data_IF_829398979374
#
_entry.id   IF_829398979374
#
_cell.length_a   1.000
_cell.length_b   1.000
_cell.length_c   1.000
_cell.angle_alpha   90.00
_cell.angle_beta   90.00
_cell.angle_gamma   90.00
#
_symmetry.space_group_name_H-M   'P 1'
#
loop_
_entity.id
_entity.type
_entity.pdbx_description
1 polymer ?
#
# COMPACT_ATOMS: atom_id res chain seq x y z
N UNK A 1 0.05 21.13 -24.50
CA UNK A 1 0.31 21.19 -22.90
C UNK A 1 1.73 20.16 -22.94
N UNK A 2 2.25 19.38 -23.64
CA UNK A 2 2.98 18.15 -23.06
C UNK A 2 4.44 18.89 -23.56
N UNK A 3 5.42 19.85 -23.89
CA UNK A 3 6.74 20.34 -24.21
C UNK A 3 7.09 20.96 -22.92
N UNK A 4 6.08 21.92 -22.20
CA UNK A 4 6.47 22.47 -20.75
C UNK A 4 6.68 21.21 -19.46
N UNK A 5 5.85 20.01 -19.47
CA UNK A 5 5.69 18.97 -18.59
C UNK A 5 7.08 18.31 -19.16
N UNK A 6 7.07 17.82 -20.11
CA UNK A 6 8.59 17.52 -20.13
C UNK A 6 9.78 18.00 -19.72
N UNK A 7 9.97 19.28 -20.21
CA UNK A 7 10.83 20.10 -19.40
C UNK A 7 11.05 20.20 -18.33
N UNK A 8 9.84 20.61 -17.47
CA UNK A 8 9.73 20.50 -15.87
C UNK A 8 10.41 18.72 -15.59
N UNK A 9 10.36 17.71 -15.89
CA UNK A 9 10.33 16.20 -15.67
C UNK A 9 11.70 16.25 -15.76
N UNK A 10 12.29 16.44 -16.81
CA UNK A 10 13.98 16.76 -17.40
C UNK A 10 14.52 17.57 -16.52
N UNK A 11 14.13 18.71 -16.01
CA UNK A 11 14.63 19.73 -15.09
C UNK A 11 14.93 19.17 -13.64
N UNK A 12 13.47 18.39 -13.50
CA UNK A 12 13.54 17.35 -11.86
C UNK A 12 14.27 16.52 -11.97
N UNK A 13 15.38 16.38 -12.86
CA UNK A 13 16.03 14.85 -13.13
C UNK A 13 14.92 13.78 -12.93
N UNK A 14 13.84 13.56 -13.39
CA UNK A 14 12.96 12.53 -13.56
C UNK A 14 13.31 11.24 -14.49
N UNK A 15 13.67 10.22 -14.36
CA UNK A 15 13.56 9.52 -15.38
C UNK A 15 12.10 8.86 -16.15
N UNK A 16 11.76 9.75 -17.58
CA UNK A 16 10.56 8.94 -18.12
C UNK A 16 10.95 7.79 -18.59
N UNK A 17 11.91 7.03 -19.08
CA UNK A 17 12.82 5.68 -19.61
C UNK A 17 12.63 4.92 -19.30
N UNK A 18 11.03 4.25 -19.73
CA UNK A 18 10.65 3.07 -18.91
C UNK A 18 11.55 1.88 -19.10
N UNK A 19 12.38 1.62 -20.16
CA UNK A 19 13.11 0.23 -20.59
C UNK A 19 14.56 0.49 -19.56
N UNK A 20 14.81 1.99 -18.78
CA UNK A 20 15.96 1.82 -18.04
C UNK A 20 15.39 1.41 -16.82
N UNK A 21 13.99 1.87 -16.45
CA UNK A 21 13.29 1.42 -15.00
C UNK A 21 13.07 0.02 -14.92
N UNK A 22 12.92 -0.33 -16.03
CA UNK A 22 12.33 -2.12 -16.37
C UNK A 22 13.78 -2.90 -15.86
N UNK A 23 15.19 -2.32 -16.50
CA UNK A 23 16.49 -3.03 -16.72
C UNK A 23 16.61 -2.73 -15.19
N UNK A 24 16.30 -1.70 -14.36
CA UNK A 24 16.78 -1.61 -12.75
C UNK A 24 16.00 -2.26 -12.23
N UNK A 25 14.69 -2.55 -12.42
CA UNK A 25 13.56 -3.21 -11.96
C UNK A 25 14.34 -5.00 -11.70
N UNK A 26 14.29 -5.53 -13.12
CA UNK A 26 15.39 -6.59 -13.35
C UNK A 26 16.44 -6.60 -12.64
N UNK A 27 17.57 -6.02 -12.66
CA UNK A 27 18.37 -6.04 -11.82
C UNK A 27 18.29 -6.36 -10.23
N UNK A 28 16.91 -5.49 -9.92
CA UNK A 28 16.90 -5.86 -8.27
C UNK A 28 16.57 -7.01 -8.24
N UNK A 29 15.96 -8.43 -9.46
CA UNK A 29 15.39 -9.36 -9.03
C UNK A 29 13.55 -9.27 -8.57
N UNK A 30 13.24 -7.94 -9.74
CA UNK A 30 11.34 -7.53 -9.75
C UNK A 30 11.11 -8.03 -11.19
N UNK A 31 10.40 -9.04 -11.33
CA UNK A 31 9.87 -9.55 -12.28
C UNK A 31 9.10 -8.20 -13.23
N UNK A 32 9.75 -8.02 -14.48
CA UNK A 32 8.78 -7.21 -15.13
C UNK A 32 8.28 -8.09 -16.33
N UNK A 33 7.80 -8.08 -17.11
CA UNK A 33 7.16 -8.22 -18.17
C UNK A 33 7.08 -7.10 -18.94
N UNK A 34 6.80 -7.80 -20.10
CA UNK A 34 6.62 -6.63 -21.86
C UNK A 34 5.46 -7.78 -22.46
N UNK A 35 5.00 -8.88 -21.35
CA UNK A 35 3.91 -9.68 -22.17
C UNK A 35 2.66 -8.77 -22.77
N UNK A 36 2.29 -9.06 -23.76
CA UNK A 36 0.84 -7.86 -23.96
C UNK A 36 -0.26 -8.89 -23.25
N UNK A 37 -1.07 -7.98 -22.34
CA UNK A 37 -2.17 -8.12 -21.55
C UNK A 37 -2.86 -9.88 -22.34
N UNK A 38 -2.74 -10.69 -21.34
CA UNK A 38 -2.62 -11.89 -21.63
C UNK A 38 -3.80 -12.47 -22.79
N UNK A 39 -3.49 -12.74 -24.17
CA UNK A 39 -3.76 -13.47 -24.64
C UNK A 39 -5.57 -13.78 -24.91
N UNK A 40 -5.71 -12.19 -24.85
CA UNK A 40 -7.58 -11.97 -25.09
C UNK A 40 -7.63 -12.80 -26.43
N UNK A 41 -8.57 -14.00 -26.73
CA UNK A 41 -8.75 -14.08 -27.82
C UNK A 41 -9.41 -12.36 -28.76
N UNK A 42 -9.76 -12.76 -30.43
CA UNK A 42 -9.48 -11.35 -30.41
C UNK A 42 -10.78 -11.43 -31.20
N UNK A 43 -12.49 -11.00 -30.90
CA UNK A 43 -12.12 -9.61 -30.46
C UNK A 43 -12.18 -9.25 -28.62
N UNK A 44 -10.69 -8.96 -28.22
CA UNK A 44 -10.48 -8.27 -26.87
C UNK A 44 -11.82 -7.88 -26.25
N UNK A 45 -12.48 -7.74 -26.97
CA UNK A 45 -13.75 -6.45 -26.67
C UNK A 45 -14.89 -7.13 -25.79
N UNK A 46 -14.87 -9.00 -25.53
CA UNK A 46 -16.02 -9.62 -25.39
C UNK A 46 -15.52 -10.21 -24.09
N UNK A 47 -16.40 -9.14 -22.97
CA UNK A 47 -16.54 -9.28 -20.93
C UNK A 47 -15.35 -8.54 -20.26
N UNK A 48 -14.90 -7.30 -21.89
CA UNK A 48 -14.14 -6.51 -20.78
C UNK A 48 -14.78 -5.42 -20.82
N UNK A 49 -15.09 -4.56 -19.63
CA UNK A 49 -16.23 -3.41 -19.65
C UNK A 49 -14.81 -2.32 -20.15
N UNK A 50 -14.92 -1.29 -20.61
CA UNK A 50 -14.21 -0.30 -20.97
C UNK A 50 -14.02 0.30 -19.70
N UNK A 51 -13.11 1.27 -19.53
CA UNK A 51 -12.59 2.07 -18.68
C UNK A 51 -13.14 3.40 -19.25
N UNK A 52 -13.92 4.34 -18.55
CA UNK A 52 -14.28 5.57 -19.21
C UNK A 52 -13.08 6.26 -19.01
N UNK A 53 -13.28 7.49 -19.80
CA UNK A 53 -11.93 8.56 -20.49
C UNK A 53 -11.67 9.21 -19.11
N UNK A 54 -10.23 8.46 -18.90
CA UNK A 54 -9.62 9.89 -17.91
C UNK A 54 -8.18 9.85 -18.19
N UNK A 55 -7.72 11.57 -17.53
CA UNK A 55 -6.33 12.00 -17.77
C UNK A 55 -5.30 11.34 -17.10
N UNK A 56 -4.91 9.88 -17.17
CA UNK A 56 -3.78 9.65 -16.22
C UNK A 56 -2.88 10.43 -16.44
N UNK A 57 -1.92 10.87 -15.21
CA UNK A 57 -0.72 11.23 -15.41
C UNK A 57 0.33 10.07 -15.39
N UNK A 58 0.93 10.05 -16.39
CA UNK A 58 2.10 9.40 -17.34
C UNK A 58 3.66 10.25 -16.83
N UNK A 59 3.74 11.09 -16.39
CA UNK A 59 5.13 11.74 -16.39
C UNK A 59 5.76 11.81 -15.13
N UNK A 60 4.78 11.65 -13.94
CA UNK A 60 5.29 11.56 -12.49
C UNK A 60 6.05 10.15 -12.00
N UNK A 61 7.61 10.88 -12.08
CA UNK A 61 8.04 9.43 -11.47
C UNK A 61 7.45 9.06 -10.06
N UNK A 62 7.03 7.76 -10.07
CA UNK A 62 6.52 6.79 -9.01
C UNK A 62 7.28 6.02 -8.06
N UNK A 63 8.53 5.45 -8.65
CA UNK A 63 9.23 4.90 -8.15
C UNK A 63 10.36 5.56 -6.89
N UNK A 64 9.88 5.03 -6.01
CA UNK A 64 10.49 5.55 -4.68
C UNK A 64 10.27 6.86 -3.87
N UNK A 65 9.16 7.36 -4.57
CA UNK A 65 7.93 8.67 -4.14
C UNK A 65 7.61 7.81 -2.85
N UNK A 66 7.42 6.71 -2.74
CA UNK A 66 6.50 6.27 -1.15
C UNK A 66 7.80 5.84 -0.16
N UNK A 67 8.06 6.44 1.28
CA UNK A 67 9.17 6.18 1.99
C UNK A 67 9.20 4.43 2.31
N UNK A 68 10.52 3.99 3.00
CA UNK A 68 10.29 2.61 3.74
C UNK A 68 9.11 2.39 4.74
N UNK A 69 8.43 1.23 4.77
CA UNK A 69 7.95 0.86 6.28
C UNK A 69 7.91 -0.67 6.38
N UNK A 70 7.66 -0.91 7.43
CA UNK A 70 7.99 -2.53 7.68
C UNK A 70 6.54 -3.41 7.81
N UNK A 71 5.29 -2.76 7.98
CA UNK A 71 4.09 -2.81 7.25
C UNK A 71 3.28 -2.09 7.02
N UNK A 72 2.44 -2.30 6.33
CA UNK A 72 0.77 -1.79 5.43
C UNK A 72 -0.06 -2.37 5.48
N UNK A 73 -0.80 -1.65 6.32
CA UNK A 73 -2.11 -2.51 6.74
C UNK A 73 -3.69 -1.65 5.83
N UNK A 74 -4.53 -2.58 5.41
CA UNK A 74 -5.86 -2.15 4.95
C UNK A 74 -6.81 -2.32 5.48
N UNK A 75 -7.67 -1.48 6.39
CA UNK A 75 -8.76 -1.41 7.12
C UNK A 75 -10.42 -1.50 6.34
N UNK A 76 -10.79 -2.67 6.13
CA UNK A 76 -12.02 -2.76 5.05
C UNK A 76 -13.17 -2.38 5.76
N UNK A 77 -12.77 -0.89 5.66
CA UNK A 77 -14.27 -0.03 6.08
C UNK A 77 -15.64 -0.31 5.17
N UNK A 78 -15.83 -0.67 4.15
CA UNK A 78 -16.69 -0.81 2.98
C UNK A 78 -17.38 0.46 2.36
N UNK A 79 -16.66 1.84 2.53
CA UNK A 79 -16.09 3.40 2.15
C UNK A 79 -15.64 3.06 0.93
N UNK A 80 -16.14 4.47 0.48
CA UNK A 80 -15.12 4.57 -1.19
C UNK A 80 -15.24 6.17 -0.89
N UNK A 81 -15.27 6.74 0.29
CA UNK A 81 -14.86 8.35 0.38
C UNK A 81 -14.43 8.08 1.98
N UNK A 82 -13.30 8.92 2.38
CA UNK A 82 -12.54 9.08 3.03
C UNK A 82 -12.35 10.86 3.86
N UNK A 83 -11.29 10.98 4.57
CA UNK A 83 -10.84 11.83 5.36
C UNK A 83 -9.59 12.08 4.33
N UNK A 84 -8.86 12.91 3.70
CA UNK A 84 -7.64 12.96 3.16
C UNK A 84 -6.37 11.96 3.91
N UNK A 85 -6.57 12.39 5.00
CA UNK A 85 -5.50 11.04 5.96
C UNK A 85 -7.01 10.45 6.74
N UNK A 86 -6.37 9.51 6.76
CA UNK A 86 -7.19 8.39 6.95
C UNK A 86 -7.18 8.14 8.82
N UNK A 87 -5.84 8.58 8.92
CA UNK A 87 -5.56 8.56 10.63
C UNK A 87 -6.32 10.06 11.29
N UNK A 88 -6.71 10.88 10.42
CA UNK A 88 -7.02 12.39 11.05
C UNK A 88 -8.28 11.92 11.42
N UNK A 89 -9.64 10.93 10.87
CA UNK A 89 -10.83 10.44 11.83
C UNK A 89 -10.90 10.14 12.85
N UNK A 90 -10.89 10.53 13.43
CA UNK A 90 -11.09 10.73 15.19
C UNK A 90 -11.87 9.85 15.22
N UNK A 91 -11.78 9.01 16.49
CA UNK A 91 -12.85 7.33 16.75
C UNK A 91 -12.73 6.28 15.68
N UNK A 92 -12.03 6.09 15.00
CA UNK A 92 -12.18 5.00 13.78
C UNK A 92 -10.73 4.22 14.18
N UNK A 93 -10.90 2.99 13.99
CA UNK A 93 -9.23 2.21 13.80
C UNK A 93 -8.08 2.77 13.72
N UNK A 94 -8.12 3.33 11.94
CA UNK A 94 -6.88 4.12 11.72
C UNK A 94 -6.91 4.58 12.98
N UNK A 95 -7.55 6.24 13.44
CA UNK A 95 -6.66 6.85 14.00
C UNK A 95 -6.12 6.23 15.38
N UNK A 96 -6.63 4.99 15.95
CA UNK A 96 -5.98 4.54 17.61
C UNK A 96 -5.30 3.91 16.78
N UNK A 97 -5.05 3.19 15.73
CA UNK A 97 -3.53 2.62 15.39
C UNK A 97 -2.22 3.28 14.85
N UNK A 98 -3.06 4.84 14.75
CA UNK A 98 -2.24 5.62 14.30
C UNK A 98 -1.65 5.93 15.31
N UNK A 99 -2.31 6.95 16.38
CA UNK A 99 -1.98 6.79 17.82
C UNK A 99 -0.50 5.48 18.73
N UNK A 100 -1.57 4.18 18.34
CA UNK A 100 -0.50 2.90 18.70
C UNK A 100 1.45 3.02 18.18
N UNK A 101 1.28 3.61 16.84
CA UNK A 101 2.47 3.54 15.74
C UNK A 101 2.84 5.21 16.07
N UNK A 102 2.79 5.58 17.19
CA UNK A 102 3.18 7.24 16.85
C UNK A 102 3.95 7.19 18.32
N UNK A 103 3.40 6.78 19.37
CA UNK A 103 3.94 6.03 20.68
C UNK A 103 4.59 5.30 20.61
N UNK A 104 5.26 4.62 20.11
CA UNK A 104 6.21 3.44 19.70
C UNK A 104 7.25 3.87 18.99
N UNK A 105 7.57 5.61 18.92
CA UNK A 105 8.42 5.71 18.34
C UNK A 105 9.15 6.97 19.41
N UNK A 106 10.41 6.58 19.20
CA UNK A 106 11.51 7.67 19.97
C UNK A 106 10.63 8.99 20.13
N UNK A 107 10.42 9.98 20.98
CA UNK A 107 9.88 11.20 21.31
C UNK A 107 11.39 12.00 19.90
N UNK A 108 10.55 13.03 19.22
CA UNK A 108 11.57 13.66 18.18
C UNK A 108 12.16 14.70 18.78
N UNK A 109 13.63 14.71 18.89
CA UNK A 109 13.97 15.81 19.77
C UNK A 109 13.71 17.15 18.98
N UNK A 110 13.21 18.02 19.77
CA UNK A 110 12.59 19.52 18.87
C UNK A 110 13.80 20.35 18.84
N UNK A 111 14.68 20.06 19.07
CA UNK A 111 16.44 20.64 18.80
C UNK A 111 16.87 20.19 17.78
N UNK A 112 16.90 19.03 17.41
CA UNK A 112 18.19 18.57 15.95
C UNK A 112 17.45 19.55 15.27
N UNK A 113 18.63 20.08 14.44
CA UNK A 113 18.85 20.98 13.06
C UNK A 113 18.36 19.95 11.94
N UNK A 114 17.45 20.88 11.12
CA UNK A 114 16.76 20.31 10.37
C UNK A 114 18.20 20.10 9.01
N UNK A 115 18.30 18.69 9.06
CA UNK A 115 19.16 18.27 8.29
C UNK A 115 18.34 18.70 6.49
N UNK A 116 19.45 19.42 5.86
CA UNK A 116 19.43 20.06 4.36
C UNK A 116 18.24 18.59 3.52
N UNK A 117 17.82 18.45 2.91
CA UNK A 117 16.75 17.84 2.02
C UNK A 117 17.50 17.06 0.63
N UNK A 118 18.61 17.89 0.68
CA UNK A 118 19.26 17.77 -0.56
C UNK A 118 20.89 16.60 -0.48
N UNK A 119 20.80 15.22 0.35
CA UNK A 119 21.70 14.28 0.31
C UNK A 119 21.68 13.39 -0.07
N UNK A 120 21.90 12.67 -1.34
CA UNK A 120 21.94 11.47 -2.19
C UNK A 120 22.87 10.85 -0.78
N UNK A 121 22.81 10.07 -0.15
CA UNK A 121 23.25 9.20 0.65
C UNK A 121 24.23 7.89 -0.21
N UNK A 122 25.30 8.10 -0.73
CA UNK A 122 26.29 7.37 -0.75
C UNK A 122 26.89 6.52 0.30
N UNK A 123 25.51 5.16 0.41
CA UNK A 123 26.46 4.27 1.37
C UNK A 123 27.11 3.57 0.48
N UNK A 124 28.60 3.66 0.85
CA UNK A 124 29.93 2.28 0.18
C UNK A 124 29.99 0.82 0.78
N UNK A 125 28.18 0.22 0.69
CA UNK A 125 28.36 -1.23 1.31
C UNK A 125 28.51 -1.99 -0.08
N UNK A 126 29.32 -2.84 0.12
CA UNK A 126 29.76 -3.64 -1.07
C UNK A 126 29.10 -4.62 -1.38
N UNK A 127 27.56 -3.98 -1.55
CA UNK A 127 26.05 -5.01 -1.87
C UNK A 127 26.10 -4.64 -3.08
N UNK A 128 25.10 -5.87 -3.47
CA UNK A 128 24.25 -5.31 -4.56
C UNK A 128 23.49 -3.29 -4.88
N UNK A 129 23.47 -3.28 -5.68
CA UNK A 129 23.58 -1.23 -5.22
C UNK A 129 21.96 -1.58 -5.22
N UNK A 130 21.48 -0.54 -4.51
CA UNK A 130 20.31 -0.68 -3.82
C UNK A 130 19.33 0.48 -4.43
N UNK A 131 18.64 -0.27 -5.54
CA UNK A 131 17.99 0.35 -6.87
C UNK A 131 16.91 1.51 -5.88
N UNK A 132 16.91 2.60 -6.28
CA UNK A 132 15.67 3.36 -6.03
C UNK A 132 14.69 3.07 -5.45
N UNK A 133 13.49 2.88 -4.45
CA UNK A 133 12.32 3.05 -4.39
C UNK A 133 12.03 1.42 -4.63
N UNK A 134 13.15 0.44 -4.04
CA UNK A 134 12.94 -1.40 -3.95
C UNK A 134 13.18 -0.90 -2.83
N UNK A 135 12.57 -1.55 -1.52
CA UNK A 135 12.95 -1.74 -0.07
C UNK A 135 13.16 -3.36 0.06
N UNK A 136 14.09 -3.71 0.47
CA UNK A 136 15.32 -4.93 0.88
C UNK A 136 13.84 -5.37 2.32
N UNK A 137 12.88 -6.78 1.56
CA UNK A 137 12.13 -7.42 2.36
C UNK A 137 12.67 -8.11 3.22
N UNK A 138 13.99 -8.45 2.98
CA UNK A 138 15.07 -9.36 4.23
C UNK A 138 14.73 -8.62 5.58
N UNK A 139 15.08 -7.73 5.20
CA UNK A 139 15.69 -6.09 6.41
C UNK A 139 14.25 -5.39 6.91
N UNK A 140 13.28 -5.81 6.90
CA UNK A 140 11.93 -5.10 6.93
C UNK A 140 12.15 -4.50 8.57
N UNK A 141 12.88 -5.23 9.58
CA UNK A 141 12.73 -4.51 10.49
C UNK A 141 13.76 -3.66 10.97
N UNK A 142 14.62 -2.98 9.90
CA UNK A 142 15.44 -1.72 9.90
C UNK A 142 14.21 -0.44 9.98
N UNK A 143 13.21 -0.94 9.20
CA UNK A 143 11.92 -0.07 9.58
C UNK A 143 11.09 -0.19 10.26
N UNK A 144 10.20 0.71 11.33
CA UNK A 144 9.54 0.90 12.23
C UNK A 144 8.42 1.52 11.80
N UNK A 145 7.99 1.95 10.60
CA UNK A 145 7.05 3.10 10.30
C UNK A 145 5.91 1.82 9.28
N UNK A 146 4.86 2.08 9.81
CA UNK A 146 3.43 1.41 9.65
C UNK A 146 2.36 2.45 8.21
N UNK A 147 2.09 1.67 7.67
CA UNK A 147 1.65 2.54 6.44
C UNK A 147 0.31 2.02 6.96
N UNK A 148 -0.59 2.93 6.99
CA UNK A 148 -2.36 2.88 7.81
C UNK A 148 -3.23 3.19 6.15
N UNK A 149 -3.95 2.19 6.10
CA UNK A 149 -5.22 2.48 4.78
C UNK A 149 -6.04 2.07 5.20
N UNK A 150 -7.20 2.87 4.41
CA UNK A 150 -8.59 2.21 4.30
C UNK A 150 -8.65 1.74 3.45
N UNK A 151 -9.51 0.58 3.14
CA UNK A 151 -10.26 -0.27 1.79
C UNK A 151 -11.14 -0.15 1.83
N UNK A 152 -12.08 -0.17 0.43
CA UNK A 152 -13.29 -0.44 0.02
C UNK A 152 -13.77 -1.63 0.49
N UNK A 153 -13.00 -2.81 0.55
CA UNK A 153 -13.75 -4.05 1.00
C UNK A 153 -14.66 -4.41 2.14
N UNK A 154 -15.70 -4.44 2.36
CA UNK A 154 -16.40 -5.17 3.64
C UNK A 154 -15.98 -5.89 4.68
N UNK A 155 -15.93 -5.46 5.56
CA UNK A 155 -15.41 -6.74 6.62
C UNK A 155 -16.22 -8.09 6.49
N UNK A 156 -15.27 -8.65 6.77
CA UNK A 156 -16.31 -10.39 6.68
C UNK A 156 -16.74 -10.48 8.76
N UNK A 157 -16.35 -9.32 9.39
CA UNK A 157 -16.63 -9.80 10.85
C UNK A 157 -18.97 -9.57 10.69
N UNK A 158 -19.73 -10.19 11.79
CA UNK A 158 -20.71 -10.35 11.58
C UNK A 158 -21.08 -8.76 11.97
N UNK A 159 -19.95 -8.89 13.29
CA UNK A 159 -20.56 -7.22 14.47
C UNK A 159 -20.60 -6.31 13.31
N UNK A 160 -21.20 -5.19 13.36
CA UNK A 160 -20.70 -4.05 12.94
C UNK A 160 -19.99 -3.30 13.18
N UNK A 161 -19.52 -2.49 14.58
CA UNK A 161 -18.49 -2.44 15.75
C UNK A 161 -17.28 -3.07 15.02
N UNK A 162 -16.77 -4.51 14.64
CA UNK A 162 -15.48 -4.82 13.77
C UNK A 162 -15.63 -4.71 12.86
N UNK A 163 -13.93 -4.46 12.93
CA UNK A 163 -13.41 -4.54 11.24
C UNK A 163 -12.49 -6.03 10.79
N UNK A 164 -12.55 -5.92 9.52
CA UNK A 164 -11.31 -6.54 8.75
C UNK A 164 -9.88 -5.75 8.76
N UNK A 165 -8.48 -6.29 8.86
CA UNK A 165 -7.84 -5.71 8.50
C UNK A 165 -6.65 -6.60 7.68
N UNK A 166 -6.45 -6.43 6.72
CA UNK A 166 -5.73 -6.79 6.06
C UNK A 166 -4.15 -6.56 6.16
N UNK A 167 -2.82 -7.55 6.05
CA UNK A 167 -1.39 -6.72 7.29
C UNK A 167 -0.89 -7.29 6.11
N UNK A 168 -0.28 -6.83 5.47
CA UNK A 168 1.06 -6.90 4.57
C UNK A 168 2.68 -6.68 5.35
N UNK A 169 3.35 -7.42 5.06
CA UNK A 169 3.82 -8.34 3.96
C UNK A 169 3.52 -10.06 4.54
N UNK A 170 2.94 -9.94 6.02
CA UNK A 170 2.61 -10.92 6.36
C UNK A 170 1.96 -11.94 5.38
N UNK A 171 0.90 -11.33 4.38
CA UNK A 171 -0.42 -12.34 3.77
C UNK A 171 -1.45 -12.46 4.92
N UNK A 172 -2.31 -11.53 5.56
CA UNK A 172 -2.76 -12.04 7.01
C UNK A 172 -4.13 -10.98 7.09
N UNK A 173 -5.17 -11.77 7.09
CA UNK A 173 -6.51 -10.96 7.42
C UNK A 173 -6.83 -11.37 8.93
N UNK A 174 -6.71 -10.21 9.37
CA UNK A 174 -7.73 -9.76 11.24
C UNK A 174 -8.53 -9.50 11.25
N UNK A 175 -9.42 -10.44 11.31
CA UNK A 175 -11.18 -10.36 12.01
C UNK A 175 -11.12 -10.05 13.32
N UNK A 176 -12.40 -9.46 13.62
CA UNK A 176 -12.80 -9.10 14.55
C UNK A 176 -12.30 -8.20 15.65
N UNK A 177 -11.67 -7.05 14.86
CA UNK A 177 -11.31 -6.07 15.67
C UNK A 177 -12.29 -4.63 15.82
N UNK A 178 -12.29 -4.88 16.94
CA UNK A 178 -13.37 -3.80 17.76
C UNK A 178 -12.81 -2.85 17.31
N UNK A 179 -13.68 -1.70 16.84
CA UNK A 179 -13.25 -0.18 16.73
C UNK A 179 -13.51 0.37 17.94
N UNK A 180 -12.19 0.58 18.94
CA UNK A 180 -12.19 0.65 19.99
C UNK A 180 -9.94 1.09 20.28
N UNK A 181 -9.86 1.63 21.08
CA UNK A 181 -9.21 1.96 21.19
C UNK A 181 -8.31 0.43 21.75
N UNK A 182 -9.30 -0.51 22.71
CA UNK A 182 -8.58 -1.94 23.02
C UNK A 182 -8.40 -2.80 22.45
N UNK A 183 -9.22 -2.92 20.98
CA UNK A 183 -9.33 -3.47 19.70
C UNK A 183 -7.96 -2.93 18.51
N UNK A 184 -7.48 -1.84 18.64
CA UNK A 184 -6.56 -1.01 17.94
C UNK A 184 -5.42 -1.65 18.40
N UNK A 185 -5.07 -1.71 19.89
CA UNK A 185 -4.27 -2.19 21.09
C UNK A 185 -3.90 -3.87 20.55
N UNK A 186 -5.30 -4.50 20.72
CA UNK A 186 -4.94 -5.92 20.24
C UNK A 186 -4.65 -6.38 18.91
N UNK A 187 -4.75 -5.59 17.78
CA UNK A 187 -4.96 -5.51 16.80
C UNK A 187 -2.68 -5.28 16.30
N UNK A 188 -2.67 -4.28 17.24
CA UNK A 188 -0.69 -3.82 17.04
C UNK A 188 -0.15 -4.78 17.47
N UNK A 189 -0.24 -5.52 18.88
CA UNK A 189 0.50 -6.00 19.97
C UNK A 189 0.88 -7.93 18.94
N UNK A 190 -0.64 -8.02 18.27
CA UNK A 190 -0.87 -9.18 17.84
C UNK A 190 -0.15 -9.43 16.20
N UNK A 191 -0.65 -8.16 15.84
CA UNK A 191 -0.54 -8.25 13.83
C UNK A 191 0.17 -7.25 13.27
N UNK A 192 0.41 -6.19 14.25
CA UNK A 192 0.98 -4.50 13.45
C UNK A 192 2.02 -3.63 13.76
N UNK A 193 2.25 -4.33 15.19
CA UNK A 193 3.88 -3.74 15.84
C UNK A 193 5.25 -4.20 14.70
N UNK A 194 6.07 -3.69 14.43
CA UNK A 194 7.51 -4.23 13.78
C UNK A 194 7.52 -4.86 14.48
N UNK A 195 7.72 -5.33 16.08
CA UNK A 195 8.04 -5.87 17.15
C UNK A 195 7.62 -7.45 16.52
N UNK A 196 6.31 -7.74 16.53
CA UNK A 196 6.27 -9.16 16.02
C UNK A 196 6.60 -9.28 14.63
N UNK A 197 6.83 -10.68 14.88
CA UNK A 197 7.64 -11.66 14.03
C UNK A 197 6.76 -11.81 12.71
N UNK A 198 7.32 -11.58 11.67
CA UNK A 198 6.72 -11.78 10.36
C UNK A 198 6.12 -13.52 10.38
N UNK A 199 5.13 -13.56 9.97
CA UNK A 199 4.70 -14.94 10.09
C UNK A 199 4.61 -15.46 11.47
N UNK A 200 4.64 -14.78 12.80
CA UNK A 200 4.47 -15.06 13.99
C UNK A 200 2.73 -15.67 14.16
N UNK A 201 2.95 -17.04 14.66
CA UNK A 201 1.57 -18.03 15.20
C UNK A 201 0.80 -16.53 16.21
N UNK A 202 -0.52 -16.47 15.82
CA UNK A 202 -1.36 -15.98 16.88
C UNK A 202 -1.28 -16.45 18.39
N UNK A 203 -1.29 -15.69 19.22
CA UNK A 203 -1.37 -15.65 20.82
C UNK A 203 -2.74 -16.50 20.67
N UNK A 204 -2.92 -17.27 21.68
CA UNK A 204 -4.63 -18.21 22.26
C UNK A 204 -4.83 -16.88 23.38
N UNK A 205 -4.36 -16.02 23.44
CA UNK A 205 -5.48 -15.16 24.29
C UNK A 205 -5.72 -13.50 23.57
N UNK A 206 -6.57 -13.77 22.48
CA UNK A 206 -6.66 -12.57 22.20
C UNK A 206 -8.50 -12.52 21.48
N UNK A 207 -8.98 -11.47 21.49
CA UNK A 207 -10.12 -11.74 20.50
C UNK A 207 -10.40 -11.40 19.46
N UNK A 208 -9.13 -10.41 19.02
CA UNK A 208 -8.78 -10.44 17.26
C UNK A 208 -9.18 -12.14 16.95
N UNK A 209 -8.35 -12.32 15.58
CA UNK A 209 -8.41 -13.56 15.02
C UNK A 209 -7.49 -13.35 13.81
N UNK A 210 -6.61 -14.49 13.49
CA UNK A 210 -5.96 -14.01 12.36
C UNK A 210 -5.89 -15.38 11.43
N UNK A 211 -5.95 -14.85 10.23
CA UNK A 211 -5.82 -15.83 8.95
C UNK A 211 -5.08 -15.52 7.86
N UNK A 212 -4.54 -16.97 7.21
CA UNK A 212 -4.06 -16.48 5.65
C UNK A 212 -4.78 -16.32 5.07
N UNK A 213 -4.32 -15.27 4.36
CA UNK A 213 -5.67 -14.27 2.60
C UNK A 213 -5.57 -15.57 2.16
N UNK A 214 -7.16 -15.60 1.55
CA UNK A 214 -7.51 -16.70 0.69
C UNK A 214 -7.33 -16.10 -0.79
N UNK A 215 -6.40 -14.77 -1.16
CA UNK A 215 -6.41 -14.54 -2.72
C UNK A 215 -4.98 -14.67 -2.84
N UNK A 216 -4.61 -15.61 -4.35
CA UNK A 216 -3.62 -15.55 -4.78
C UNK A 216 -2.98 -14.21 -5.38
N UNK A 217 -3.88 -13.24 -5.59
CA UNK A 217 -3.16 -11.59 -5.81
C UNK A 217 -3.90 -10.49 -4.70
N UNK A 218 -3.21 -9.66 -4.14
CA UNK A 218 -4.10 -8.57 -4.09
C UNK A 218 -3.71 -7.50 -4.31
N UNK A 219 -4.76 -6.72 -5.71
CA UNK A 219 -4.48 -5.75 -6.18
C UNK A 219 -5.12 -4.59 -5.22
N UNK A 220 -4.04 -3.58 -4.68
CA UNK A 220 -4.24 -1.93 -4.02
C UNK A 220 -4.01 -1.35 -5.10
N UNK A 221 -5.39 -0.57 -5.55
CA UNK A 221 -5.75 0.50 -6.55
C UNK A 221 -5.57 1.62 -5.32
N UNK A 222 -4.17 2.31 -5.48
CA UNK A 222 -4.07 4.18 -4.79
C UNK A 222 -4.41 5.11 -6.05
N UNK A 223 -4.59 6.10 -5.34
CA UNK A 223 -4.60 7.68 -6.11
C UNK A 223 -3.48 8.42 -5.69
N UNK A 224 -2.32 8.62 -6.43
CA UNK A 224 -1.34 9.26 -5.71
C UNK A 224 -1.25 10.72 -6.57
N UNK A 225 -0.83 11.91 -4.89
CA UNK A 225 -1.02 13.47 -4.62
C UNK A 225 -2.65 13.66 -4.23
N UNK A 226 -3.20 13.25 -5.17
CA UNK A 226 -4.87 13.80 -4.78
C UNK A 226 -6.05 12.25 -4.84
N UNK A 227 -6.57 12.38 -4.14
CA UNK A 227 -8.07 11.15 -4.49
C UNK A 227 -8.68 11.64 -5.51
N UNK A 228 -8.41 10.17 -6.50
CA UNK A 228 -9.17 10.07 -7.40
C UNK A 228 -10.73 9.41 -7.32
N UNK A 229 -11.20 10.42 -7.73
CA UNK A 229 -13.02 9.33 -8.45
C UNK A 229 -12.24 8.32 -9.15
N UNK A 230 -11.78 8.35 -9.70
CA UNK A 230 -11.36 7.19 -10.97
C UNK A 230 -10.56 5.89 -10.64
N UNK A 231 -10.18 5.68 -9.46
CA UNK A 231 -9.73 4.77 -8.55
C UNK A 231 -10.69 4.00 -8.39
N UNK A 232 -11.51 4.53 -7.41
CA UNK A 232 -13.35 4.08 -6.83
C UNK A 232 -13.88 3.38 -8.42
N UNK A 233 -13.59 4.52 -9.06
CA UNK A 233 -14.66 3.82 -10.66
C UNK A 233 -13.80 2.51 -11.26
N UNK A 234 -12.36 2.34 -11.02
CA UNK A 234 -11.29 1.23 -11.47
C UNK A 234 -11.69 0.03 -10.87
N UNK A 235 -11.38 0.35 -9.48
CA UNK A 235 -11.96 -1.29 -8.93
C UNK A 235 -12.44 -1.88 -8.90
N UNK A 236 -14.08 -1.54 -9.08
CA UNK A 236 -15.16 -2.82 -9.51
C UNK A 236 -15.18 -3.65 -10.77
N UNK A 237 -14.60 -2.61 -11.53
CA UNK A 237 -14.23 -3.09 -13.08
C UNK A 237 -13.04 -4.67 -12.83
N UNK A 238 -12.29 -3.85 -12.38
CA UNK A 238 -11.40 -4.47 -12.08
C UNK A 238 -11.31 -6.10 -11.03
N UNK A 239 -12.25 -5.90 -10.50
CA UNK A 239 -13.13 -7.10 -10.45
C UNK A 239 -14.13 -7.67 -10.72
N UNK A 240 -14.93 -6.96 -11.27
CA UNK A 240 -15.76 -7.76 -12.27
C UNK A 240 -15.01 -8.57 -13.19
N UNK A 241 -13.82 -8.36 -13.85
CA UNK A 241 -13.50 -8.86 -14.92
C UNK A 241 -12.37 -9.69 -14.38
N UNK A 242 -12.26 -9.82 -13.44
CA UNK A 242 -11.64 -10.85 -13.00
C UNK A 242 -12.22 -12.40 -12.31
N UNK A 243 -13.76 -12.04 -12.18
CA UNK A 243 -15.02 -13.03 -11.70
C UNK A 243 -14.52 -14.59 -11.91
N UNK A 244 -14.42 -15.02 -13.00
CA UNK A 244 -14.48 -16.16 -13.47
C UNK A 244 -13.40 -17.21 -12.14
N UNK A 245 -12.45 -16.43 -11.71
CA UNK A 245 -11.78 -16.96 -10.55
C UNK A 245 -11.49 -16.77 -9.28
N UNK A 246 -12.26 -16.28 -8.64
CA UNK A 246 -12.92 -15.98 -7.43
C UNK A 246 -11.91 -15.60 -6.23
N UNK A 247 -10.28 -15.73 -7.13
CA UNK A 247 -9.16 -15.93 -6.56
C UNK A 247 -8.45 -14.23 -6.34
N UNK A 248 -8.79 -13.15 -6.33
CA UNK A 248 -8.06 -12.33 -6.10
C UNK A 248 -8.84 -10.97 -6.19
N UNK A 249 -8.79 -10.26 -4.82
CA UNK A 249 -8.90 -9.58 -4.05
C UNK A 249 -8.48 -8.15 -4.48
N UNK A 250 -9.40 -7.31 -5.09
CA UNK A 250 -8.81 -5.69 -5.91
C UNK A 250 -9.63 -4.83 -4.37
N UNK A 251 -8.60 -4.33 -3.81
CA UNK A 251 -8.68 -2.85 -2.95
C UNK A 251 -8.46 -1.52 -3.31
N UNK A 252 -9.59 -1.14 -3.16
CA UNK A 252 -9.05 0.34 -3.37
C UNK A 252 -9.17 0.98 -2.04
N UNK A 253 -7.53 1.65 -2.02
CA UNK A 253 -6.95 1.79 -0.54
C UNK A 253 -7.22 3.39 -0.90
N UNK A 254 -7.57 4.37 0.74
CA UNK A 254 -7.38 5.46 1.11
C UNK A 254 -5.69 5.80 1.40
N UNK A 255 -4.93 6.81 0.50
CA UNK A 255 -3.76 6.70 0.93
C UNK A 255 -3.94 7.42 2.16
N UNK A 256 -2.40 7.98 3.05
CA UNK A 256 -1.88 8.57 3.58
C UNK A 256 -0.75 8.89 3.20
N UNK A 257 -0.66 9.67 2.50
CA UNK A 257 0.67 10.40 1.81
C UNK A 257 0.52 11.85 1.94
#
# INVERSE_FOLDING_TARGET
MSTFRKLKALALGHNTDVDHTAAQLQAAAVPVSDAPCRGCADPCDEGHDEYPKFDVDMESEMLGSVKPYARQIVISTGKTDWVREVTDAKGTLAAYVDELSSSSRPPKDKDSPKKPKDAANGDSSSGPALVHGIFDSENLQKNKRVTILNGSHRTVSDDADKETVLVFPDYKVVTEVARTHDGAEQLWNHAVSPSVRLHAVPAEATDVRSWVIPYSCVILLCSHKRRDNRCAIAAPKLEHDQYPAGRIGVVWAGDSA
#
